data_IF_782764565183
#
_entry.id   IF_782764565183
#
_cell.length_a   1.000
_cell.length_b   1.000
_cell.length_c   1.000
_cell.angle_alpha   90.00
_cell.angle_beta   90.00
_cell.angle_gamma   90.00
#
_symmetry.space_group_name_H-M   'P 1'
#
loop_
_entity.id
_entity.type
_entity.pdbx_description
1 polymer ?
#
# COMPACT_ATOMS: atom_id res chain seq x y z
N UNK A 1 -10.82 -15.89 0.31
CA UNK A 1 -9.95 -15.05 0.35
C UNK A 1 -9.84 -14.11 1.60
N UNK A 2 -8.78 -13.66 2.34
CA UNK A 2 -9.01 -12.60 3.34
C UNK A 2 -8.82 -11.27 3.12
N UNK A 3 -9.47 -10.75 2.07
CA UNK A 3 -9.71 -8.97 2.05
C UNK A 3 -10.82 -8.59 2.77
N UNK A 4 -9.66 -7.30 2.98
CA UNK A 4 -10.32 -6.61 4.33
C UNK A 4 -10.26 -5.17 3.94
N UNK A 5 -10.92 -4.20 4.50
CA UNK A 5 -10.65 -3.29 4.39
C UNK A 5 -9.62 -2.32 5.42
N UNK A 6 -8.84 -1.49 5.16
CA UNK A 6 -8.02 -1.08 6.02
C UNK A 6 -7.76 0.39 6.20
N UNK A 7 -8.06 1.49 5.32
CA UNK A 7 -8.79 2.11 5.92
C UNK A 7 -9.02 3.53 4.23
N UNK A 8 -9.21 4.79 4.58
CA UNK A 8 -9.38 5.77 3.55
C UNK A 8 -8.43 6.62 3.85
N UNK A 9 -7.85 6.98 2.57
CA UNK A 9 -6.86 8.29 2.91
C UNK A 9 -7.77 9.59 2.18
N UNK A 10 -7.59 10.16 2.27
CA UNK A 10 -8.18 11.71 1.59
C UNK A 10 -7.66 12.84 1.79
N UNK A 11 -6.51 13.35 2.58
CA UNK A 11 -5.89 14.49 2.15
C UNK A 11 -5.71 15.26 0.87
N UNK A 12 -6.37 16.31 0.06
CA UNK A 12 -6.31 17.14 -0.54
C UNK A 12 -4.70 17.08 -1.60
N UNK A 13 -3.35 17.06 -0.29
CA UNK A 13 -2.21 17.28 -0.93
C UNK A 13 -1.66 15.69 -1.22
N UNK A 14 -2.62 14.41 -0.80
CA UNK A 14 -1.85 13.34 -2.24
C UNK A 14 -1.01 13.14 -2.94
N UNK A 15 -2.32 13.52 -3.78
CA UNK A 15 -1.99 13.69 -5.34
C UNK A 15 -1.71 15.38 -5.80
N UNK A 16 -0.86 15.42 -6.06
CA UNK A 16 -0.42 17.09 -6.58
C UNK A 16 -1.48 17.52 -8.19
N UNK A 17 -2.10 15.90 -8.45
CA UNK A 17 -2.79 16.75 -9.64
C UNK A 17 -4.22 16.68 -9.84
N UNK A 18 -4.38 16.08 -8.92
CA UNK A 18 -6.26 16.25 -8.15
C UNK A 18 -6.37 16.03 -6.92
N UNK A 19 -7.82 16.01 -6.38
CA UNK A 19 -8.13 15.67 -4.62
C UNK A 19 -8.47 14.11 -5.39
N UNK A 20 -7.67 13.04 -4.67
CA UNK A 20 -7.98 12.26 -4.69
C UNK A 20 -8.25 11.18 -3.42
N UNK A 21 -8.97 10.43 -3.53
CA UNK A 21 -9.14 9.51 -2.49
C UNK A 21 -8.76 7.78 -2.53
N UNK A 22 -8.30 7.77 -1.51
CA UNK A 22 -7.92 5.83 -2.01
C UNK A 22 -8.05 5.16 -0.27
N UNK A 23 -9.08 4.28 -1.16
CA UNK A 23 -9.56 2.88 -0.07
C UNK A 23 -8.72 1.93 -0.49
N UNK A 24 -7.93 1.75 1.05
CA UNK A 24 -6.88 0.61 0.83
C UNK A 24 -7.70 -0.44 1.73
N UNK A 25 -7.28 -1.77 1.12
CA UNK A 25 -7.41 -3.72 1.23
C UNK A 25 -6.09 -3.89 1.82
N UNK A 26 -6.42 -4.98 3.37
CA UNK A 26 -5.58 -5.99 3.26
C UNK A 26 -5.74 -7.29 2.40
N UNK A 27 -5.00 -7.94 2.06
CA UNK A 27 -5.10 -9.30 1.32
C UNK A 27 -3.88 -10.28 1.81
N UNK A 28 -4.70 -11.22 1.21
CA UNK A 28 -3.38 -12.97 1.95
C UNK A 28 -3.37 -13.31 0.01
N UNK A 29 -2.62 -12.95 -0.37
CA UNK A 29 -1.99 -13.40 -1.67
C UNK A 29 -1.42 -14.90 -2.29
N UNK A 30 -1.50 -15.84 -2.84
CA UNK A 30 -0.88 -17.35 -3.13
C UNK A 30 -0.60 -17.36 -4.79
N UNK A 31 0.93 -17.83 -5.02
CA UNK A 31 1.72 -17.90 -5.88
C UNK A 31 2.61 -16.95 -5.80
N UNK A 32 3.08 -16.66 -7.89
CA UNK A 32 4.54 -16.11 -8.05
C UNK A 32 3.71 -14.28 -8.71
N UNK A 33 4.34 -12.97 -8.09
CA UNK A 33 3.92 -11.70 -8.54
C UNK A 33 4.13 -11.86 -10.05
N UNK A 34 3.41 -11.31 -11.07
CA UNK A 34 3.67 -10.85 -12.28
C UNK A 34 3.52 -9.33 -13.07
N UNK A 35 4.27 -9.15 -13.90
CA UNK A 35 3.32 -7.80 -13.66
C UNK A 35 2.43 -7.83 -14.86
N UNK A 36 1.94 -6.53 -14.99
CA UNK A 36 0.71 -6.91 -15.76
C UNK A 36 0.82 -5.27 -16.97
N UNK A 37 -0.30 -4.85 -17.50
CA UNK A 37 -0.65 -3.50 -18.29
C UNK A 37 -0.21 -2.74 -17.70
N UNK A 38 -0.16 -2.32 -16.61
CA UNK A 38 0.41 -1.00 -16.14
C UNK A 38 1.72 -0.65 -15.36
N UNK A 39 2.14 -2.40 -15.29
CA UNK A 39 3.22 -2.61 -14.87
C UNK A 39 4.24 -3.54 -14.88
N UNK A 40 5.59 -3.07 -15.84
CA UNK A 40 5.92 -4.19 -16.65
C UNK A 40 6.78 -5.26 -15.35
N UNK A 41 6.62 -5.04 -13.90
CA UNK A 41 7.42 -5.84 -12.47
C UNK A 41 6.61 -5.87 -11.35
N UNK A 42 6.16 -6.96 -10.83
CA UNK A 42 5.66 -6.96 -9.50
C UNK A 42 6.80 -8.03 -8.69
N UNK A 43 6.63 -7.47 -7.48
CA UNK A 43 8.38 -8.62 -6.60
C UNK A 43 7.24 -8.16 -5.25
N UNK A 44 7.73 -9.61 -4.31
CA UNK A 44 7.24 -9.41 -3.18
C UNK A 44 8.80 -8.49 -1.98
N UNK A 45 8.53 -7.50 -1.14
CA UNK A 45 9.37 -7.05 -0.66
C UNK A 45 8.59 -7.32 1.04
N UNK A 46 9.60 -7.30 1.92
CA UNK A 46 10.19 -7.21 3.43
C UNK A 46 9.23 -5.97 3.74
N UNK A 47 8.68 -5.86 4.84
CA UNK A 47 7.56 -4.59 5.46
C UNK A 47 9.09 -3.71 5.76
N UNK A 48 10.36 -4.43 6.87
CA UNK A 48 11.72 -3.87 6.63
C UNK A 48 12.51 -3.69 5.78
N UNK A 49 12.23 -3.76 4.56
CA UNK A 49 13.19 -3.84 3.73
C UNK A 49 12.49 -3.38 2.07
N UNK A 50 11.87 -2.24 2.18
CA UNK A 50 10.56 -1.33 1.08
C UNK A 50 11.86 -0.67 0.10
N UNK A 51 11.50 -0.82 -1.04
CA UNK A 51 12.09 0.04 -1.90
C UNK A 51 12.01 1.56 -1.42
N UNK A 52 12.95 2.34 -2.14
CA UNK A 52 12.30 4.26 -1.55
C UNK A 52 12.57 5.28 -3.11
N UNK A 53 12.58 6.08 -3.32
CA UNK A 53 11.07 6.51 -2.27
C UNK A 53 9.53 5.67 -2.85
N UNK A 54 8.88 5.41 -1.93
CA UNK A 54 7.80 5.24 -2.61
C UNK A 54 6.62 6.49 -3.27
N UNK A 55 5.90 5.75 -4.27
CA UNK A 55 4.82 6.87 -4.91
C UNK A 55 4.10 7.43 -4.58
N UNK A 56 3.26 8.71 -4.00
CA UNK A 56 2.50 9.30 -3.37
C UNK A 56 2.25 9.36 -1.95
N UNK A 57 1.70 8.53 -0.86
CA UNK A 57 1.85 8.86 0.00
C UNK A 57 1.48 7.15 0.77
N UNK A 58 2.33 6.11 0.02
CA UNK A 58 2.38 5.08 0.41
C UNK A 58 3.39 4.33 1.35
N UNK A 59 4.14 4.94 1.62
CA UNK A 59 5.00 5.13 2.91
C UNK A 59 4.25 5.58 3.92
N UNK A 60 3.56 6.56 3.60
CA UNK A 60 2.41 6.51 5.20
C UNK A 60 1.45 5.60 5.59
N UNK A 61 1.16 5.08 4.57
CA UNK A 61 -0.24 3.65 4.44
C UNK A 61 0.39 2.37 5.06
N UNK A 62 1.84 2.21 4.55
CA UNK A 62 2.48 0.95 4.91
C UNK A 62 3.15 1.48 6.54
N UNK A 63 3.18 2.19 7.18
CA UNK A 63 3.43 2.45 8.09
C UNK A 63 2.26 2.66 9.46
N UNK A 64 1.17 3.18 8.92
CA UNK A 64 -0.01 2.87 9.76
C UNK A 64 -0.52 1.11 9.77
N UNK A 65 0.14 0.57 8.18
CA UNK A 65 -0.23 -0.87 8.80
C UNK A 65 0.72 -1.50 9.73
N UNK A 66 2.09 -1.52 10.06
CA UNK A 66 2.77 -1.69 10.54
C UNK A 66 2.45 -1.17 12.13
N UNK A 67 2.45 -0.45 12.58
CA UNK A 67 1.52 0.01 13.80
C UNK A 67 0.32 -1.41 14.32
N UNK A 68 -0.61 -1.37 13.36
CA UNK A 68 -1.95 -1.97 13.12
C UNK A 68 -1.14 -3.21 13.27
N UNK A 69 -0.26 -3.97 13.08
CA UNK A 69 -0.10 -5.55 12.95
C UNK A 69 1.34 -5.66 14.07
N UNK A 70 1.81 -4.49 14.59
CA UNK A 70 2.85 -5.36 15.79
C UNK A 70 2.03 -4.39 17.30
N UNK A 71 1.04 -3.99 16.89
CA UNK A 71 0.24 -3.76 18.05
C UNK A 71 0.44 -2.64 19.05
N UNK A 72 1.49 -1.89 18.02
CA UNK A 72 1.82 -0.01 18.92
C UNK A 72 0.93 0.76 19.04
N UNK A 73 -0.91 -0.13 18.94
CA UNK A 73 -2.14 1.52 19.25
C UNK A 73 -2.74 1.50 20.76
#
# INVERSE_FOLDING_TARGET
GNLKQFGAYSDPARDPRQHNISVVFTAEGLGTPQGGDDAARAALFSLNDLPVPLCFDHDRILEDYRKKVTGDG
#
